data_IF_991282673864
#
_entry.id   IF_991282673864
#
_cell.length_a   1.000
_cell.length_b   1.000
_cell.length_c   1.000
_cell.angle_alpha   90.00
_cell.angle_beta   90.00
_cell.angle_gamma   90.00
#
_symmetry.space_group_name_H-M   'P 1'
#
loop_
_entity.id
_entity.type
_entity.pdbx_description
1 polymer ?
#
# COMPACT_ATOMS: atom_id res chain seq x y z
N UNK A 1 0.47 -16.49 31.41
CA UNK A 1 -0.29 -16.08 30.16
C UNK A 1 -0.36 -14.84 29.96
N UNK A 2 -0.27 -13.80 30.51
CA UNK A 2 -0.26 -12.49 30.14
C UNK A 2 1.02 -11.83 28.91
N UNK A 3 2.50 -12.26 29.07
CA UNK A 3 3.34 -12.20 28.88
C UNK A 3 3.39 -12.51 27.09
N UNK A 4 3.03 -13.55 26.95
CA UNK A 4 3.38 -13.93 25.03
C UNK A 4 2.04 -12.59 24.48
N UNK A 5 1.07 -12.19 24.77
CA UNK A 5 0.59 -11.35 23.77
C UNK A 5 1.20 -9.98 23.68
N UNK A 6 2.45 -9.93 24.59
CA UNK A 6 2.97 -8.60 24.50
C UNK A 6 4.49 -8.48 23.89
N UNK A 7 5.03 -9.43 23.29
CA UNK A 7 5.90 -9.68 22.77
C UNK A 7 5.78 -9.24 21.51
N UNK A 8 5.13 -9.28 20.37
CA UNK A 8 4.78 -8.60 18.56
C UNK A 8 4.77 -7.19 18.61
N UNK A 9 4.36 -6.64 19.88
CA UNK A 9 4.62 -5.02 20.20
C UNK A 9 5.89 -4.67 20.92
N UNK A 10 6.16 -5.33 21.60
CA UNK A 10 7.82 -4.79 21.56
C UNK A 10 8.61 -5.40 20.58
N UNK A 11 8.59 -6.30 20.18
CA UNK A 11 9.26 -6.47 18.61
C UNK A 11 8.82 -5.44 18.09
N UNK A 12 7.97 -4.93 17.83
CA UNK A 12 6.90 -3.79 16.49
C UNK A 12 8.12 -2.45 16.92
N UNK A 13 7.78 -2.34 18.27
CA UNK A 13 8.88 -1.21 18.74
C UNK A 13 10.11 -0.91 18.26
N UNK A 14 10.93 -2.29 18.77
CA UNK A 14 12.33 -2.42 18.53
C UNK A 14 12.71 -2.43 17.15
N UNK A 15 11.79 -2.71 16.14
CA UNK A 15 12.55 -2.60 14.84
C UNK A 15 11.92 -1.67 14.19
N UNK A 16 10.67 -0.59 14.55
CA UNK A 16 10.51 0.80 14.47
C UNK A 16 11.79 1.75 14.29
N UNK A 17 12.52 1.03 15.92
CA UNK A 17 13.43 2.09 16.22
C UNK A 17 14.38 2.28 15.69
N UNK A 18 14.82 0.22 15.42
CA UNK A 18 16.38 0.09 14.71
C UNK A 18 16.12 0.97 13.24
N UNK A 19 15.13 0.42 12.31
CA UNK A 19 15.11 1.23 10.97
C UNK A 19 14.59 2.22 11.27
N UNK A 20 14.51 3.47 12.09
CA UNK A 20 14.69 4.58 12.18
C UNK A 20 15.79 4.83 12.58
N UNK A 21 16.52 4.39 13.20
CA UNK A 21 18.29 4.83 13.34
C UNK A 21 18.92 4.68 12.08
N UNK A 22 18.86 3.35 11.73
CA UNK A 22 19.15 3.03 10.53
C UNK A 22 19.20 3.33 9.22
N UNK A 23 17.60 4.20 8.92
CA UNK A 23 17.52 5.05 7.88
C UNK A 23 17.91 6.77 8.01
N UNK A 24 18.41 7.32 9.39
CA UNK A 24 18.69 8.31 9.70
C UNK A 24 20.08 8.28 9.61
N UNK A 25 20.78 7.25 9.78
CA UNK A 25 22.36 7.00 9.42
C UNK A 25 22.84 6.96 7.91
N UNK A 26 21.79 6.41 7.23
CA UNK A 26 22.02 6.24 5.38
C UNK A 26 21.37 7.49 4.89
N UNK A 27 20.80 8.82 5.61
CA UNK A 27 19.99 10.09 5.50
C UNK A 27 21.21 10.97 5.29
N UNK A 28 22.90 10.75 6.23
CA UNK A 28 23.72 11.11 5.92
C UNK A 28 24.64 11.00 4.97
N UNK A 29 24.66 9.53 4.67
CA UNK A 29 25.33 9.70 3.25
C UNK A 29 24.87 9.58 2.06
N UNK A 30 23.61 8.63 1.76
CA UNK A 30 22.78 8.31 0.81
C UNK A 30 22.25 10.00 0.03
N UNK A 31 22.55 9.94 -1.16
CA UNK A 31 22.27 11.13 -2.47
C UNK A 31 20.56 10.42 -2.61
N UNK A 32 20.40 11.63 -4.13
CA UNK A 32 19.01 11.29 -4.22
C UNK A 32 19.58 10.06 -5.16
N UNK A 33 18.56 9.00 -5.32
CA UNK A 33 18.52 7.92 -6.54
C UNK A 33 17.88 8.85 -7.77
N UNK A 34 17.81 7.73 -8.79
CA UNK A 34 17.43 8.56 -10.03
C UNK A 34 16.00 9.04 -10.23
N UNK A 35 15.13 8.80 -9.79
CA UNK A 35 13.91 8.81 -9.30
C UNK A 35 13.50 9.40 -8.17
N UNK A 36 13.76 9.82 -7.41
CA UNK A 36 13.89 10.74 -6.43
C UNK A 36 14.66 12.37 -6.79
N UNK A 37 15.30 12.39 -7.57
CA UNK A 37 16.13 13.57 -8.15
C UNK A 37 14.84 14.17 -9.11
N UNK A 38 14.56 13.26 -9.42
CA UNK A 38 13.17 13.67 -11.20
C UNK A 38 11.83 14.30 -9.39
N UNK A 39 12.11 13.31 -8.66
CA UNK A 39 10.49 13.96 -8.00
C UNK A 39 11.37 14.97 -6.85
N UNK A 40 12.60 15.27 -6.68
CA UNK A 40 12.90 16.52 -6.06
C UNK A 40 12.98 17.84 -7.32
N UNK A 41 13.15 17.33 -8.77
CA UNK A 41 12.59 18.81 -9.62
C UNK A 41 11.42 18.67 -9.86
N UNK A 42 10.43 18.13 -9.53
CA UNK A 42 9.37 18.77 -9.76
C UNK A 42 8.56 19.72 -9.08
N UNK A 43 9.25 20.12 -7.69
CA UNK A 43 9.83 21.32 -6.69
C UNK A 43 9.60 22.79 -7.65
N UNK A 44 10.45 22.91 -8.64
CA UNK A 44 11.00 23.94 -9.54
C UNK A 44 9.52 24.26 -10.45
N UNK A 45 8.83 23.08 -10.47
CA UNK A 45 7.82 23.92 -11.60
C UNK A 45 6.45 22.75 -10.78
N UNK A 46 5.19 23.57 -9.68
CA UNK A 46 4.79 23.29 -9.12
C UNK A 46 3.34 22.54 -9.84
N UNK A 47 3.11 21.68 -10.38
CA UNK A 47 1.79 21.43 -11.47
C UNK A 47 0.75 20.44 -10.37
N UNK A 48 -0.31 20.45 -10.98
CA UNK A 48 -1.29 19.60 -10.61
C UNK A 48 -1.22 18.01 -10.98
N UNK A 49 -0.35 17.76 -12.00
CA UNK A 49 -0.26 16.79 -12.16
C UNK A 49 1.21 16.89 -13.49
N UNK A 50 2.25 15.50 -13.46
CA UNK A 50 2.95 15.63 -14.00
C UNK A 50 3.00 14.26 -15.03
N UNK A 51 4.05 13.97 -16.01
CA UNK A 51 3.88 13.20 -17.08
C UNK A 51 3.07 11.55 -16.33
N UNK A 52 3.89 11.08 -15.24
CA UNK A 52 3.62 9.87 -14.52
C UNK A 52 3.12 9.82 -13.35
N UNK A 53 3.16 10.94 -12.69
CA UNK A 53 1.98 10.92 -11.38
C UNK A 53 1.15 12.51 -10.82
N UNK A 54 0.71 12.29 -10.28
CA UNK A 54 -0.27 13.48 -9.80
C UNK A 54 0.89 14.26 -8.79
N UNK A 55 0.47 15.44 -8.52
CA UNK A 55 1.22 16.82 -8.07
C UNK A 55 1.30 16.68 -6.51
N UNK A 56 1.24 15.61 -6.24
CA UNK A 56 1.21 16.03 -4.40
C UNK A 56 2.39 16.02 -3.86
N UNK A 57 3.20 14.74 -4.83
CA UNK A 57 4.72 14.91 -4.20
C UNK A 57 5.87 16.20 -4.89
N UNK A 58 5.63 16.57 -5.88
CA UNK A 58 5.95 17.63 -6.08
C UNK A 58 5.64 19.17 -5.44
N UNK A 59 4.59 19.35 -4.54
CA UNK A 59 4.01 20.12 -3.95
C UNK A 59 4.76 19.38 -2.55
N UNK A 60 4.92 18.29 -2.12
CA UNK A 60 5.96 17.86 -0.99
C UNK A 60 7.03 18.79 -1.00
N UNK A 61 7.89 17.90 -2.45
CA UNK A 61 9.32 18.38 -2.46
C UNK A 61 9.43 19.93 -2.36
N UNK A 62 8.47 20.89 -2.78
CA UNK A 62 8.54 22.18 -2.92
C UNK A 62 8.58 22.75 -1.65
N UNK A 63 7.49 22.41 -0.90
CA UNK A 63 7.19 22.58 0.64
C UNK A 63 8.87 22.19 1.39
N UNK A 64 9.48 20.96 1.32
CA UNK A 64 10.80 20.87 1.68
C UNK A 64 12.09 21.45 1.25
N UNK A 65 12.07 22.06 0.35
CA UNK A 65 12.97 22.71 -0.40
C UNK A 65 12.46 23.88 -0.32
N UNK A 66 11.46 24.77 0.28
CA UNK A 66 10.81 26.60 0.35
C UNK A 66 10.66 26.81 -0.89
N UNK A 67 10.24 26.24 -2.01
CA UNK A 67 9.93 26.77 -3.43
C UNK A 67 11.01 26.41 -4.27
N UNK A 68 12.45 25.66 -3.89
CA UNK A 68 13.53 25.09 -4.95
C UNK A 68 12.78 23.33 -4.62
N UNK A 69 13.55 22.82 -5.50
CA UNK A 69 14.42 21.37 -5.26
C UNK A 69 15.42 21.29 -3.68
N UNK A 70 14.77 20.20 -3.04
CA UNK A 70 15.10 19.85 -1.80
C UNK A 70 16.34 19.12 -1.42
N UNK A 71 17.21 19.29 -0.41
CA UNK A 71 18.33 18.52 -0.46
C UNK A 71 18.06 17.51 -0.22
N UNK A 72 18.74 16.11 -0.41
CA UNK A 72 18.56 14.83 -0.13
C UNK A 72 18.09 14.90 1.12
N UNK A 73 19.33 15.35 2.56
CA UNK A 73 18.91 15.50 3.86
C UNK A 73 17.24 15.67 4.05
N UNK A 74 16.77 16.65 3.63
CA UNK A 74 15.78 17.43 3.91
C UNK A 74 14.93 16.43 3.49
N UNK A 75 14.37 16.21 2.28
CA UNK A 75 13.67 14.89 1.97
C UNK A 75 13.68 13.40 2.51
N UNK A 76 15.06 13.14 3.15
CA UNK A 76 14.78 11.90 3.90
C UNK A 76 14.36 12.04 4.89
N UNK A 77 14.95 13.39 5.76
CA UNK A 77 14.02 13.34 6.96
C UNK A 77 12.45 13.41 7.21
N UNK A 78 12.68 13.88 6.16
CA UNK A 78 10.55 13.62 5.94
C UNK A 78 10.05 12.68 6.03
N UNK A 79 10.58 11.60 4.86
CA UNK A 79 10.00 10.05 4.62
C UNK A 79 10.46 9.04 5.97
N UNK A 80 11.91 9.07 6.12
CA UNK A 80 11.91 8.77 7.76
C UNK A 80 10.88 8.58 8.38
N UNK A 81 10.16 9.71 9.19
CA UNK A 81 9.25 10.34 9.80
C UNK A 81 8.06 9.03 9.33
N UNK A 82 7.54 9.53 7.95
CA UNK A 82 6.54 9.00 7.52
C UNK A 82 6.62 7.00 7.31
N UNK A 83 7.85 6.51 6.88
CA UNK A 83 8.76 5.30 6.47
C UNK A 83 8.31 4.75 7.92
N UNK A 84 8.37 5.67 9.33
CA UNK A 84 8.63 4.81 10.57
C UNK A 84 6.75 5.19 10.92
N UNK A 85 5.51 5.47 10.50
CA UNK A 85 4.59 5.85 10.90
C UNK A 85 4.14 4.69 10.22
N UNK A 86 3.92 4.27 8.82
CA UNK A 86 3.22 3.39 8.39
C UNK A 86 3.10 1.82 8.98
N UNK A 87 4.14 1.24 9.55
CA UNK A 87 3.53 -0.13 10.40
C UNK A 87 2.44 0.15 11.67
N UNK A 88 2.73 1.21 12.15
CA UNK A 88 1.79 1.84 13.22
C UNK A 88 0.34 2.07 12.61
N UNK A 89 0.13 2.61 10.99
CA UNK A 89 -1.21 2.72 10.14
C UNK A 89 -1.61 1.24 10.29
N UNK A 90 -0.75 -0.28 9.79
CA UNK A 90 -1.12 -0.89 9.63
C UNK A 90 -1.76 -1.76 10.63
N UNK A 91 -1.00 -1.42 12.14
CA UNK A 91 -1.61 -1.59 13.64
C UNK A 91 -2.92 -1.20 13.14
N UNK A 92 -3.36 0.24 13.21
CA UNK A 92 -4.58 0.81 13.57
C UNK A 92 -5.36 0.47 12.74
N UNK A 93 -5.20 -0.01 11.43
CA UNK A 93 -5.78 -0.35 10.14
C UNK A 93 -6.33 -1.87 10.79
N UNK A 94 -5.43 -2.74 11.54
CA UNK A 94 -5.62 -4.24 11.92
C UNK A 94 -7.00 -4.39 12.87
N UNK A 95 -6.39 -3.62 13.25
CA UNK A 95 -7.44 -3.19 15.42
C UNK A 95 -8.54 -2.57 14.56
N UNK A 96 -8.83 -1.58 13.87
CA UNK A 96 -10.21 -1.11 12.98
C UNK A 96 -10.95 -2.28 12.41
N UNK A 97 -10.08 -3.23 11.96
CA UNK A 97 -10.50 -4.27 11.01
C UNK A 97 -11.40 -5.33 12.16
N UNK A 98 -10.91 -5.52 13.40
CA UNK A 98 -10.95 -6.50 14.67
C UNK A 98 -10.17 -7.34 14.84
N UNK A 99 -9.13 -7.48 14.28
CA UNK A 99 -7.84 -8.17 14.71
C UNK A 99 -7.75 -7.92 16.48
N UNK A 100 -7.36 -8.56 16.94
CA UNK A 100 -6.63 -8.86 18.26
C UNK A 100 -5.64 -8.12 18.36
N UNK A 101 -4.88 -7.73 19.59
CA UNK A 101 -3.74 -6.00 19.53
C UNK A 101 -2.31 -7.40 19.31
N UNK A 102 -2.25 -8.83 19.18
CA UNK A 102 -1.23 -9.51 19.16
C UNK A 102 -1.22 -9.49 17.17
N UNK A 103 -2.33 -9.80 17.27
CA UNK A 103 -2.51 -10.13 15.62
C UNK A 103 -2.16 -8.76 14.95
N UNK A 104 -2.76 -7.51 15.73
CA UNK A 104 -2.18 -6.36 14.83
C UNK A 104 -1.05 -6.12 14.58
N UNK A 105 -0.38 -6.22 15.82
CA UNK A 105 1.15 -6.26 15.82
C UNK A 105 2.17 -7.16 15.12
N UNK A 106 1.64 -8.40 15.15
CA UNK A 106 2.16 -9.49 14.21
C UNK A 106 2.09 -8.97 12.38
N UNK A 107 0.92 -8.09 11.85
CA UNK A 107 0.59 -7.66 10.46
C UNK A 107 1.34 -6.16 10.24
N UNK A 108 1.49 -5.42 11.56
CA UNK A 108 2.14 -4.28 11.39
C UNK A 108 4.16 -5.13 11.17
N UNK A 109 4.25 -5.60 12.15
CA UNK A 109 5.87 -6.21 12.43
C UNK A 109 6.18 -7.01 10.96
N UNK A 110 4.98 -7.27 9.96
CA UNK A 110 5.51 -8.16 9.17
C UNK A 110 5.90 -6.88 7.96
N UNK A 111 4.85 -5.91 8.04
CA UNK A 111 4.70 -4.65 7.09
C UNK A 111 5.77 -3.83 7.09
N UNK A 112 6.57 -3.87 8.52
CA UNK A 112 7.70 -3.27 9.01
C UNK A 112 8.90 -3.89 7.96
N UNK A 113 8.97 -5.08 8.34
CA UNK A 113 10.20 -5.92 7.95
C UNK A 113 10.22 -6.41 6.18
N UNK A 114 8.92 -6.36 5.56
CA UNK A 114 8.82 -6.15 4.29
C UNK A 114 9.65 -5.10 3.55
N UNK A 115 10.93 -5.53 2.80
CA UNK A 115 12.13 -4.69 2.32
C UNK A 115 11.26 -3.85 1.12
N UNK A 116 10.47 -4.18 0.53
CA UNK A 116 10.07 -2.62 -0.26
C UNK A 116 9.16 -1.59 0.84
N UNK A 117 9.01 -1.56 2.00
CA UNK A 117 8.25 -1.02 3.11
C UNK A 117 9.21 -0.65 3.74
N UNK A 118 9.99 -1.30 4.41
CA UNK A 118 11.36 -1.26 5.59
C UNK A 118 12.58 -0.13 4.58
N UNK A 119 12.77 -0.40 3.39
CA UNK A 119 13.93 0.07 2.67
C UNK A 119 13.17 1.18 1.37
N UNK A 120 11.96 0.74 1.03
CA UNK A 120 11.30 1.81 -0.36
C UNK A 120 11.16 3.00 -0.04
N UNK A 121 10.32 2.98 1.14
CA UNK A 121 9.37 3.96 1.55
C UNK A 121 10.61 5.11 2.21
N UNK A 122 11.72 4.83 2.55
CA UNK A 122 12.77 5.71 2.55
C UNK A 122 12.93 6.64 1.44
N UNK A 123 12.61 6.38 0.15
CA UNK A 123 12.91 7.27 -0.97
C UNK A 123 11.96 8.56 -1.09
N UNK A 124 12.56 9.73 -1.25
CA UNK A 124 11.22 10.65 -2.15
C UNK A 124 10.68 10.02 -2.62
N UNK A 125 9.01 9.64 -2.61
CA UNK A 125 8.37 8.93 -3.99
C UNK A 125 6.86 9.01 -3.41
N UNK A 126 6.25 9.21 -5.00
CA UNK A 126 4.64 9.24 -4.85
C UNK A 126 4.12 7.70 -3.54
N UNK A 127 4.81 6.58 -3.59
CA UNK A 127 4.18 5.76 -2.49
C UNK A 127 4.62 6.12 -1.05
N UNK A 128 5.61 6.97 -0.76
CA UNK A 128 6.00 7.26 0.66
C UNK A 128 4.93 8.38 1.22
N UNK A 129 4.36 9.17 0.33
CA UNK A 129 3.07 9.71 0.68
C UNK A 129 1.57 9.06 0.64
N UNK A 130 1.52 8.26 -0.59
CA UNK A 130 0.44 7.38 -0.92
C UNK A 130 0.37 6.15 0.48
N UNK A 131 1.10 5.69 0.89
CA UNK A 131 0.89 4.19 1.82
C UNK A 131 0.16 5.06 3.56
N UNK A 132 0.91 5.87 4.18
CA UNK A 132 -0.06 6.41 5.23
C UNK A 132 -1.29 6.96 4.60
N UNK A 133 -1.57 7.98 3.83
CA UNK A 133 -2.87 8.06 3.66
C UNK A 133 -4.08 6.96 3.14
N UNK A 134 -3.45 6.15 2.29
CA UNK A 134 -4.48 5.17 2.20
C UNK A 134 -4.64 4.07 3.09
N UNK A 135 -3.85 3.84 4.10
CA UNK A 135 -3.82 3.17 5.50
C UNK A 135 -4.53 4.04 6.17
N UNK A 136 -4.69 5.02 6.69
CA UNK A 136 -5.65 6.31 7.51
C UNK A 136 -7.06 6.38 6.63
N UNK A 137 -6.87 6.52 5.67
CA UNK A 137 -8.20 6.27 5.06
C UNK A 137 -8.85 5.35 5.14
N UNK A 138 -8.40 4.22 4.75
CA UNK A 138 -9.19 2.52 5.21
C UNK A 138 -9.74 2.98 6.98
N UNK A 139 -8.90 2.97 7.57
CA UNK A 139 -8.66 2.91 9.36
C UNK A 139 -10.01 3.56 9.64
N UNK A 140 -10.43 4.80 8.63
CA UNK A 140 -11.37 6.06 8.87
C UNK A 140 -12.44 5.16 8.35
N UNK A 141 -12.73 4.51 7.68
CA UNK A 141 -13.53 3.73 7.13
C UNK A 141 -14.46 2.72 8.10
N UNK A 142 -13.20 1.81 8.28
CA UNK A 142 -13.31 0.33 9.45
C UNK A 142 -13.78 1.05 10.49
N UNK A 143 -13.76 2.17 11.13
CA UNK A 143 -14.07 2.52 12.18
C UNK A 143 -15.14 3.18 11.80
N UNK A 144 -15.69 3.63 10.86
CA UNK A 144 -16.94 4.25 10.67
C UNK A 144 -18.30 3.04 10.60
N UNK A 145 -17.80 2.16 10.02
CA UNK A 145 -18.42 1.25 9.57
C UNK A 145 -19.03 0.26 11.01
N UNK A 146 -18.12 0.26 12.14
CA UNK A 146 -18.25 -0.10 13.37
C UNK A 146 -19.35 0.66 13.94
N UNK A 147 -19.77 2.19 13.62
CA UNK A 147 -20.58 2.69 14.35
C UNK A 147 -22.11 3.09 14.27
N UNK A 148 -22.91 3.46 14.70
CA UNK A 148 -23.85 3.60 14.56
C UNK A 148 -23.76 4.72 13.35
N UNK A 149 -24.92 4.96 11.85
CA UNK A 149 -25.07 5.73 10.97
C UNK A 149 -25.09 6.95 11.46
N UNK A 150 -25.79 7.68 12.34
CA UNK A 150 -26.26 8.85 12.88
C UNK A 150 -25.50 9.37 14.03
N UNK A 151 -24.22 8.73 14.59
CA UNK A 151 -23.40 9.57 15.36
C UNK A 151 -22.56 10.33 14.18
N UNK A 152 -22.09 11.52 15.13
CA UNK A 152 -21.29 13.01 14.48
C UNK A 152 -20.29 11.97 14.43
N UNK A 153 -19.61 11.47 15.07
CA UNK A 153 -18.03 10.91 14.88
C UNK A 153 -17.96 9.87 13.86
N UNK A 154 -19.30 8.80 13.27
CA UNK A 154 -19.32 8.27 11.96
C UNK A 154 -19.46 9.22 11.13
N UNK A 155 -20.07 10.19 10.88
CA UNK A 155 -19.95 11.53 9.95
C UNK A 155 -18.29 11.74 9.73
N UNK A 156 -17.99 12.07 10.51
CA UNK A 156 -16.53 12.69 10.74
C UNK A 156 -15.89 11.44 10.06
N UNK A 157 -15.58 10.45 10.48
CA UNK A 157 -14.82 9.05 10.15
C UNK A 157 -15.44 8.76 8.41
N UNK A 158 -16.25 9.21 7.89
CA UNK A 158 -16.77 8.99 6.56
C UNK A 158 -16.09 10.30 5.87
N UNK A 159 -16.03 11.50 6.33
CA UNK A 159 -15.96 12.28 5.22
C UNK A 159 -14.47 12.21 5.66
N UNK A 160 -13.54 11.94 6.31
CA UNK A 160 -12.00 11.95 6.61
C UNK A 160 -11.88 10.86 5.63
N UNK A 161 -12.56 9.87 5.87
CA UNK A 161 -12.06 8.47 4.96
C UNK A 161 -12.16 9.18 3.45
N UNK A 162 -12.81 9.82 3.14
CA UNK A 162 -13.10 10.24 1.78
C UNK A 162 -11.92 11.01 1.41
N UNK A 163 -11.95 12.38 2.06
CA UNK A 163 -10.89 13.48 2.05
C UNK A 163 -9.47 12.50 2.00
N UNK A 164 -8.75 11.52 2.94
CA UNK A 164 -7.66 11.04 2.87
C UNK A 164 -7.31 10.24 1.17
N UNK A 165 -8.55 9.70 0.97
CA UNK A 165 -8.78 8.88 -0.30
C UNK A 165 -8.28 9.55 -1.56
N UNK A 166 -8.77 10.91 -1.76
CA UNK A 166 -8.28 12.10 -2.73
C UNK A 166 -7.48 12.73 -2.60
N UNK A 167 -6.60 12.69 -1.69
CA UNK A 167 -5.17 12.86 -1.19
C UNK A 167 -4.32 12.22 -1.39
N UNK A 168 -5.04 10.76 -1.16
CA UNK A 168 -4.11 9.72 -1.83
C UNK A 168 -3.97 9.33 -3.32
N UNK A 169 -5.07 9.88 -3.96
CA UNK A 169 -5.03 10.11 -5.61
C UNK A 169 -4.47 11.30 -5.96
N UNK A 170 -4.19 12.06 -5.28
CA UNK A 170 -3.12 13.12 -5.46
C UNK A 170 -1.85 12.89 -5.39
N UNK A 171 -1.48 11.78 -4.55
CA UNK A 171 0.37 11.20 -4.49
C UNK A 171 0.33 10.18 -5.79
N UNK A 172 -0.73 9.39 -6.02
CA UNK A 172 -0.61 8.39 -7.14
C UNK A 172 -2.25 7.71 -7.51
N UNK A 173 -2.24 7.44 -8.72
CA UNK A 173 -3.36 7.26 -9.18
C UNK A 173 -4.30 6.07 -8.55
N UNK A 174 -3.69 5.09 -8.43
CA UNK A 174 -3.87 3.76 -8.03
C UNK A 174 -4.58 4.25 -6.59
N UNK A 175 -4.25 5.37 -5.75
CA UNK A 175 -5.22 5.77 -4.76
C UNK A 175 -6.70 5.96 -5.13
N UNK A 176 -7.15 6.14 -6.20
CA UNK A 176 -8.74 6.00 -6.88
C UNK A 176 -9.13 4.79 -6.31
N UNK A 177 -8.62 3.78 -6.54
CA UNK A 177 -8.70 2.33 -6.01
C UNK A 177 -9.71 2.65 -4.61
N UNK A 178 -9.31 3.48 -3.75
CA UNK A 178 -10.21 3.47 -2.53
C UNK A 178 -11.55 4.63 -2.32
N UNK A 179 -11.81 5.23 -3.59
CA UNK A 179 -12.69 5.84 -3.59
C UNK A 179 -13.99 4.56 -4.58
N UNK A 180 -12.83 3.77 -5.26
CA UNK A 180 -14.12 2.91 -6.03
C UNK A 180 -14.47 1.89 -5.15
N UNK A 181 -13.45 1.54 -4.14
CA UNK A 181 -13.52 0.59 -2.82
C UNK A 181 -14.50 0.60 -2.13
N UNK A 182 -14.80 2.13 -1.83
CA UNK A 182 -15.77 2.61 -0.56
C UNK A 182 -17.01 2.48 -1.56
N UNK A 183 -17.49 3.04 -2.74
CA UNK A 183 -18.43 3.29 -3.67
C UNK A 183 -18.78 1.68 -3.37
N UNK A 184 -17.97 0.37 -3.70
CA UNK A 184 -18.55 -1.38 -3.99
C UNK A 184 -18.73 -1.46 -2.83
N UNK A 185 -18.53 -0.86 -1.61
CA UNK A 185 -18.26 -1.06 0.32
C UNK A 185 -20.32 -0.68 0.09
N UNK A 186 -19.88 0.58 -0.01
CA UNK A 186 -21.43 1.04 0.61
C UNK A 186 -22.87 0.37 -0.90
N UNK A 187 -22.90 -0.20 -1.59
CA UNK A 187 -23.22 -1.06 -2.23
C UNK A 187 -23.29 -2.16 -1.94
N UNK A 188 -22.67 -2.96 -0.81
CA UNK A 188 -23.13 -4.14 -0.61
C UNK A 188 -24.07 -3.73 0.49
N UNK A 189 -24.97 -5.08 0.59
CA UNK A 189 -26.04 -5.47 1.17
C UNK A 189 -25.34 -5.19 3.20
N UNK A 190 -24.12 -5.09 3.47
CA UNK A 190 -23.86 -5.51 4.98
C UNK A 190 -23.57 -3.58 5.50
N UNK A 191 -23.62 -2.92 4.63
CA UNK A 191 -23.61 -1.70 4.96
C UNK A 191 -24.59 -0.98 4.09
N UNK A 192 -25.70 -1.74 4.15
CA UNK A 192 -27.21 -0.81 3.96
C UNK A 192 -27.39 0.18 4.80
N UNK A 193 -27.76 0.18 6.42
CA UNK A 193 -27.76 1.26 6.85
C UNK A 193 -26.79 2.43 6.67
N UNK A 194 -25.34 1.99 6.47
CA UNK A 194 -24.62 3.25 6.10
C UNK A 194 -25.15 4.25 5.03
N UNK A 195 -25.18 3.13 3.83
CA UNK A 195 -25.49 3.50 2.43
C UNK A 195 -26.70 5.02 2.08
N UNK A 196 -28.00 4.61 3.18
CA UNK A 196 -28.81 5.31 3.34
C UNK A 196 -28.78 6.93 3.62
N UNK A 197 -27.69 6.87 4.29
CA UNK A 197 -26.96 8.44 5.19
C UNK A 197 -26.19 9.07 3.85
N UNK A 198 -26.25 10.43 3.41
CA UNK A 198 -25.77 11.37 3.12
C UNK A 198 -24.27 11.44 3.84
N UNK A 199 -23.87 11.02 4.46
CA UNK A 199 -22.48 11.59 4.48
C UNK A 199 -21.10 10.41 4.30
N UNK A 200 -21.80 9.20 3.78
CA UNK A 200 -20.63 8.72 2.99
C UNK A 200 -20.17 8.57 1.77
N UNK A 201 -21.26 9.13 0.81
CA UNK A 201 -21.52 9.80 -0.44
C UNK A 201 -20.85 11.26 -0.28
N UNK A 202 -21.02 12.00 0.79
CA UNK A 202 -20.38 13.41 0.74
C UNK A 202 -18.84 13.16 0.97
N UNK A 203 -18.43 12.27 1.79
CA UNK A 203 -17.04 11.93 1.79
C UNK A 203 -16.21 11.57 0.52
N UNK A 204 -17.18 10.40 -0.34
CA UNK A 204 -16.84 10.40 -1.75
C UNK A 204 -16.71 11.39 -2.37
N UNK A 205 -17.80 12.29 -2.69
CA UNK A 205 -17.48 13.71 -3.33
C UNK A 205 -16.19 14.40 -2.62
N UNK A 206 -16.53 14.67 -1.11
CA UNK A 206 -15.01 15.30 -0.80
C UNK A 206 -13.73 15.08 -1.92
N UNK A 207 -13.73 13.62 -1.53
CA UNK A 207 -12.28 13.18 -2.08
C UNK A 207 -12.35 13.11 -3.28
N UNK A 208 -13.32 13.19 -4.47
CA UNK A 208 -13.71 13.16 -5.63
C UNK A 208 -13.00 14.63 -5.97
N UNK A 209 -13.48 15.63 -5.17
CA UNK A 209 -13.30 17.27 -5.18
C UNK A 209 -11.96 17.48 -5.15
N UNK A 210 -11.38 16.82 -3.89
CA UNK A 210 -10.01 16.73 -3.66
C UNK A 210 -9.09 16.17 -4.56
N UNK A 211 -9.67 15.04 -5.40
CA UNK A 211 -8.52 14.42 -6.66
C UNK A 211 -8.77 15.52 -7.93
N UNK A 212 -10.33 16.48 -8.13
CA UNK A 212 -10.54 17.00 -8.96
C UNK A 212 -9.32 17.77 -9.87
N UNK A 213 -8.68 18.71 -9.23
CA UNK A 213 -7.65 19.59 -10.17
C UNK A 213 -6.50 18.79 -10.68
N UNK A 214 -5.94 17.39 -10.19
CA UNK A 214 -5.54 16.38 -10.93
C UNK A 214 -5.89 16.18 -12.72
N UNK A 215 -7.70 15.39 -12.00
CA UNK A 215 -8.17 15.46 -13.44
C UNK A 215 -8.50 16.43 -14.39
N UNK A 216 -8.67 17.56 -13.82
CA UNK A 216 -8.42 18.94 -14.69
C UNK A 216 -7.57 19.00 -15.75
N UNK A 217 -6.41 18.87 -14.93
CA UNK A 217 -5.04 18.69 -15.67
C UNK A 217 -4.88 18.20 -17.00
N UNK A 218 -5.29 16.49 -16.22
CA UNK A 218 -5.26 15.59 -17.30
C UNK A 218 -6.08 15.66 -18.64
N UNK A 219 -7.75 16.47 -18.41
CA UNK A 219 -8.38 16.57 -19.20
C UNK A 219 -7.89 18.13 -20.36
N UNK A 220 -7.38 18.62 -19.60
CA UNK A 220 -6.98 19.93 -20.58
C UNK A 220 -5.34 19.84 -21.25
N UNK A 221 -4.81 18.39 -20.88
CA UNK A 221 -3.95 17.99 -21.97
C UNK A 221 -4.04 17.18 -22.89
N UNK A 222 -4.96 16.68 -22.64
CA UNK A 222 -5.65 15.48 -23.88
C UNK A 222 -5.68 16.17 -24.85
N UNK A 223 -5.00 15.66 -26.45
CA UNK A 223 -5.36 16.23 -27.40
C UNK A 223 -6.61 16.83 -27.90
N UNK A 224 -7.67 17.78 -28.29
CA UNK A 224 -8.58 17.95 -28.56
C UNK A 224 -8.78 16.97 -29.89
N UNK A 225 -9.81 15.79 -29.92
CA UNK A 225 -9.97 15.12 -31.02
C UNK A 225 -10.16 16.18 -32.67
N UNK A 226 -10.48 17.09 -32.62
CA UNK A 226 -10.53 17.80 -33.57
C UNK A 226 -9.14 18.91 -34.30
N UNK A 227 -7.88 18.56 -33.18
CA UNK A 227 -6.29 18.93 -33.84
C UNK A 227 -6.19 18.43 -35.08
N UNK A 228 -6.17 19.01 -36.25
CA UNK A 228 -5.98 18.55 -37.65
C UNK A 228 -4.47 17.89 -37.42
N UNK A 229 -4.67 15.71 -38.32
CA UNK A 229 -3.58 15.67 -38.01
C UNK A 229 -1.96 16.32 -38.04
N UNK A 230 -1.94 17.03 -39.64
CA UNK A 230 -0.73 17.73 -39.77
C UNK A 230 -0.23 18.64 -38.71
N UNK A 231 -0.78 18.89 -37.51
CA UNK A 231 -0.03 19.53 -36.20
C UNK A 231 -0.05 18.62 -35.11
N UNK A 232 0.10 17.30 -35.44
CA UNK A 232 0.54 16.46 -34.57
C UNK A 232 1.93 15.38 -35.07
N UNK A 233 2.08 15.88 -36.59
CA UNK A 233 3.45 15.49 -36.68
C UNK A 233 4.61 17.12 -36.65
N UNK A 234 4.19 17.76 -36.07
CA UNK A 234 4.90 18.66 -36.06
C UNK A 234 5.61 18.52 -34.12
N UNK A 235 4.44 18.01 -33.40
CA UNK A 235 5.18 17.61 -32.17
C UNK A 235 5.39 16.38 -32.20
N UNK A 236 6.58 15.55 -33.22
CA UNK A 236 6.98 14.80 -32.97
C UNK A 236 7.74 15.02 -31.40
N UNK A 237 8.06 14.56 -30.45
CA UNK A 237 8.65 14.48 -29.51
C UNK A 237 9.81 14.50 -30.41
N UNK A 238 10.91 15.55 -29.82
CA UNK A 238 12.19 15.98 -30.06
C UNK A 238 12.96 15.30 -28.89
N UNK A 239 12.65 14.21 -28.84
CA UNK A 239 13.60 12.81 -28.67
C UNK A 239 14.42 13.44 -29.81
N UNK A 240 15.42 14.52 -29.72
CA UNK A 240 17.19 14.75 -30.26
C UNK A 240 17.75 13.87 -29.13
N UNK A 241 17.92 12.37 -29.74
CA UNK A 241 18.69 12.16 -30.04
C UNK A 241 19.95 12.68 -30.37
N UNK A 242 20.40 13.71 -29.35
CA UNK A 242 21.75 14.00 -29.62
C UNK A 242 22.81 12.66 -29.90
N UNK A 243 22.46 11.85 -31.21
CA UNK A 243 23.49 11.67 -32.56
C UNK A 243 24.64 12.88 -32.29
N UNK A 244 24.96 13.94 -31.20
CA UNK A 244 25.77 14.38 -30.97
C UNK A 244 27.28 13.66 -30.16
N UNK A 245 28.17 13.21 -31.65
CA UNK A 245 29.09 12.40 -30.87
C UNK A 245 29.49 12.94 -29.25
N UNK A 246 28.99 12.35 -28.70
CA UNK A 246 29.59 12.39 -27.06
C UNK A 246 30.80 11.38 -27.06
N UNK A 247 32.14 11.64 -28.03
CA UNK A 247 33.39 11.31 -27.69
C UNK A 247 33.27 11.48 -26.61
N UNK A 248 33.55 10.69 -25.79
CA UNK A 248 33.80 9.98 -24.37
C UNK A 248 35.62 9.96 -25.24
N UNK A 249 35.93 11.58 -25.29
CA UNK A 249 37.29 11.81 -25.06
C UNK A 249 37.75 11.75 -23.86
N UNK A 250 38.51 10.92 -23.36
CA UNK A 250 38.62 10.46 -22.19
C UNK A 250 39.54 11.91 -21.69
N UNK A 251 39.61 12.56 -21.03
CA UNK A 251 40.63 14.05 -20.45
C UNK A 251 41.28 12.98 -19.64
N UNK A 252 42.32 12.69 -20.29
CA UNK A 252 44.09 12.48 -19.75
C UNK A 252 44.61 13.49 -19.37
N UNK A 253 44.27 13.30 -18.10
CA UNK A 253 44.60 14.50 -16.75
C UNK A 253 46.36 14.34 -17.41
N UNK A 254 46.79 15.14 -18.19
CA UNK A 254 48.33 15.21 -18.62
C UNK A 254 48.41 16.23 -17.45
N UNK A 255 49.68 16.35 -17.22
CA UNK A 255 50.36 17.08 -16.09
C UNK A 255 50.09 17.85 -15.06
N UNK A 256 50.59 17.27 -14.12
CA UNK A 256 51.00 18.48 -12.69
C UNK A 256 52.77 17.29 -12.64
N UNK A 257 53.78 18.64 -13.10
CA UNK A 257 54.76 18.04 -12.62
C UNK A 257 55.49 17.22 -11.52
N UNK A 258 56.08 16.15 -12.07
CA UNK A 258 56.78 15.40 -10.64
C UNK A 258 57.87 15.96 -9.87
N UNK A 259 58.08 16.25 -8.77
CA UNK A 259 58.67 16.87 -8.29
C UNK A 259 60.02 15.10 -8.35
N UNK A 260 61.23 15.44 -8.16
CA UNK A 260 62.38 14.15 -7.77
C UNK A 260 62.23 13.60 -6.84
N UNK A 261 62.38 12.51 -6.83
CA UNK A 261 62.72 11.43 -5.53
C UNK A 261 62.83 10.16 -6.29
N UNK A 262 64.14 9.73 -5.70
CA UNK A 262 65.35 8.53 -6.05
C UNK A 262 64.88 7.00 -5.98
N UNK A 263 64.60 6.15 -6.50
CA UNK A 263 64.71 4.85 -6.07
C UNK A 263 64.62 3.99 -7.14
N UNK A 264 65.86 3.17 -6.97
CA UNK A 264 66.03 2.15 -8.38
C UNK A 264 65.35 1.03 -7.34
N UNK A 265 64.85 0.25 -7.97
CA UNK A 265 64.98 -1.47 -8.24
C UNK A 265 64.57 -1.87 -9.55
N UNK A 266 65.70 -2.62 -10.61
CA UNK A 266 64.69 -3.64 -11.88
C UNK A 266 64.19 -4.68 -10.63
N UNK A 267 63.43 -5.75 -11.60
CA UNK A 267 63.91 -7.05 -11.72
C UNK A 267 62.11 -7.46 -12.09
N UNK A 268 62.45 -7.38 -13.59
CA UNK A 268 62.11 -8.67 -14.35
C UNK A 268 61.12 -9.67 -14.75
N UNK A 269 60.51 -9.33 -15.70
CA UNK A 269 59.78 -10.38 -16.58
C UNK A 269 58.49 -11.28 -16.07
N UNK A 270 57.21 -11.60 -16.56
CA UNK A 270 56.89 -12.54 -17.29
C UNK A 270 55.83 -12.24 -18.14
N UNK A 271 55.91 -12.38 -19.54
CA UNK A 271 54.49 -12.33 -20.14
C UNK A 271 54.08 -13.46 -20.24
N UNK A 272 52.67 -13.55 -19.87
CA UNK A 272 51.86 -14.67 -20.54
C UNK A 272 50.75 -14.11 -21.40
N UNK A 273 50.37 -14.68 -22.44
CA UNK A 273 48.82 -13.93 -23.48
C UNK A 273 47.82 -14.67 -22.32
N UNK A 274 46.99 -13.36 -22.46
CA UNK A 274 45.62 -13.31 -21.97
C UNK A 274 44.58 -14.09 -23.03
N UNK A 275 44.13 -15.40 -23.67
CA UNK A 275 43.17 -15.47 -24.25
C UNK A 275 42.04 -14.86 -24.41
N UNK A 276 41.45 -14.53 -25.64
CA UNK A 276 40.20 -13.85 -25.98
C UNK A 276 38.73 -14.40 -25.72
N UNK A 277 37.83 -14.49 -24.59
CA UNK A 277 37.02 -15.71 -24.72
C UNK A 277 35.96 -15.31 -26.25
N UNK A 278 35.78 -16.24 -27.40
CA UNK A 278 34.95 -16.41 -28.30
C UNK A 278 33.84 -15.87 -27.77
N UNK A 279 33.02 -14.85 -28.18
CA UNK A 279 31.44 -15.04 -28.30
C UNK A 279 30.94 -15.62 -29.09
N UNK A 280 30.61 -16.79 -28.45
CA UNK A 280 29.60 -18.08 -29.09
C UNK A 280 28.48 -17.10 -29.25
N UNK A 281 27.72 -17.41 -30.52
CA UNK A 281 26.82 -16.42 -30.74
C UNK A 281 25.29 -17.48 -30.85
N UNK A 282 24.37 -17.66 -29.32
CA UNK A 282 23.18 -18.24 -29.75
C UNK A 282 22.50 -17.93 -30.58
N UNK A 283 22.25 -18.44 -31.61
CA UNK A 283 21.30 -18.41 -33.16
C UNK A 283 20.49 -19.83 -32.29
N UNK A 284 19.27 -19.84 -31.58
CA UNK A 284 18.56 -20.44 -31.75
C UNK A 284 17.21 -19.81 -31.34
N UNK A 285 15.52 -19.76 -31.69
CA UNK A 285 14.77 -19.37 -31.38
C UNK A 285 14.20 -18.16 -32.20
N UNK A 286 14.35 -18.86 -33.62
CA UNK A 286 13.42 -17.60 -34.17
C UNK A 286 12.47 -18.58 -35.00
N UNK A 287 11.97 -18.91 -33.84
CA UNK A 287 10.27 -19.65 -35.34
C UNK A 287 9.24 -19.58 -33.73
N UNK A 288 8.19 -17.99 -33.65
CA UNK A 288 7.13 -17.82 -32.92
C UNK A 288 6.35 -17.27 -34.51
N UNK A 289 5.61 -18.13 -35.01
CA UNK A 289 4.22 -17.78 -35.42
C UNK A 289 3.74 -16.35 -36.04
N UNK A 290 3.75 -16.31 -37.05
CA UNK A 290 3.02 -15.42 -37.53
C UNK A 290 1.10 -15.77 -37.57
N UNK A 291 1.07 -15.56 -36.06
CA UNK A 291 -0.32 -16.21 -36.03
C UNK A 291 -1.32 -14.40 -35.87
N UNK A 292 -2.50 -14.61 -36.70
CA UNK A 292 -3.17 -13.51 -36.59
C UNK A 292 -3.60 -12.94 -35.75
N UNK A 293 -3.53 -11.35 -35.82
CA UNK A 293 -4.31 -10.86 -34.70
C UNK A 293 -5.48 -11.71 -33.78
N UNK A 294 -6.37 -11.98 -34.54
CA UNK A 294 -7.48 -13.28 -33.85
C UNK A 294 -7.06 -14.38 -33.05
N UNK A 295 -6.18 -14.90 -33.77
CA UNK A 295 -5.28 -16.31 -32.49
C UNK A 295 -5.00 -15.62 -31.62
N UNK A 296 -3.80 -14.07 -31.66
CA UNK A 296 -3.14 -13.54 -30.30
C UNK A 296 -4.36 -13.67 -29.53
N UNK A 297 -4.94 -12.53 -30.09
CA UNK A 297 -6.60 -11.93 -29.07
C UNK A 297 -7.30 -13.24 -28.00
N UNK A 298 -7.51 -14.83 -28.42
CA UNK A 298 -8.37 -16.38 -27.95
C UNK A 298 -7.18 -16.23 -27.10
N UNK A 299 -5.51 -16.41 -27.57
CA UNK A 299 -4.91 -17.12 -26.55
C UNK A 299 -5.04 -16.35 -25.07
N UNK A 300 -4.91 -14.57 -25.58
CA UNK A 300 -5.22 -14.02 -23.91
C UNK A 300 -6.02 -14.37 -23.26
N UNK A 301 -7.83 -14.10 -23.74
CA UNK A 301 -8.59 -14.39 -23.24
C UNK A 301 -8.87 -15.57 -22.91
N UNK A 302 -8.13 -16.84 -23.32
CA UNK A 302 -7.85 -18.46 -22.93
C UNK A 302 -6.85 -18.16 -21.48
N UNK A 303 -6.04 -17.47 -21.63
CA UNK A 303 -4.74 -17.33 -20.44
C UNK A 303 -5.45 -16.67 -19.18
N UNK A 304 -6.19 -15.31 -19.35
CA UNK A 304 -7.45 -14.96 -18.58
C UNK A 304 -8.41 -15.67 -18.00
N UNK A 305 -9.19 -16.34 -18.66
CA UNK A 305 -9.69 -17.34 -18.57
C UNK A 305 -9.31 -18.39 -17.22
N UNK A 306 -8.26 -18.77 -17.12
CA UNK A 306 -7.60 -20.24 -16.49
C UNK A 306 -7.09 -19.38 -15.63
N UNK A 307 -6.67 -18.27 -15.33
CA UNK A 307 -6.04 -17.13 -14.12
C UNK A 307 -6.94 -16.69 -13.22
N UNK A 308 -8.35 -16.38 -13.77
CA UNK A 308 -9.60 -16.46 -13.28
C UNK A 308 -10.16 -17.59 -12.60
N UNK A 309 -9.76 -18.84 -12.99
CA UNK A 309 -10.43 -19.78 -12.46
C UNK A 309 -9.56 -20.61 -11.22
N UNK A 310 -8.49 -20.45 -11.22
CA UNK A 310 -7.33 -20.49 -10.32
C UNK A 310 -7.52 -19.39 -9.26
N UNK A 311 -7.91 -18.05 -9.80
CA UNK A 311 -7.75 -17.17 -8.49
C UNK A 311 -9.76 -17.77 -7.49
N UNK A 312 -10.41 -18.19 -8.50
CA UNK A 312 -11.60 -18.18 -7.99
C UNK A 312 -11.88 -19.89 -7.17
N UNK A 313 -10.56 -20.62 -7.40
CA UNK A 313 -10.31 -22.25 -6.50
C UNK A 313 -9.57 -21.50 -5.14
N UNK A 314 -8.75 -20.34 -5.29
CA UNK A 314 -8.44 -19.88 -3.56
C UNK A 314 -9.37 -19.03 -2.88
N UNK A 315 -10.31 -18.88 -3.46
CA UNK A 315 -11.19 -18.03 -3.11
C UNK A 315 -12.83 -19.01 -2.57
N UNK A 316 -12.78 -20.05 -2.67
CA UNK A 316 -13.99 -21.08 -2.13
C UNK A 316 -13.36 -21.24 -0.37
N UNK A 317 -13.29 -20.21 0.03
CA UNK A 317 -14.42 -20.70 1.71
C UNK A 317 -15.46 -20.86 1.56
N UNK A 318 -15.53 -22.54 1.85
CA UNK A 318 -16.62 -22.83 1.83
C UNK A 318 -17.49 -22.71 3.10
N UNK A 319 -17.93 -22.05 2.69
CA UNK A 319 -19.25 -21.45 3.47
C UNK A 319 -20.32 -22.46 3.96
N UNK A 320 -20.32 -23.62 3.93
CA UNK A 320 -20.92 -24.87 4.73
C UNK A 320 -21.97 -24.25 5.76
N UNK A 321 -23.07 -23.60 5.17
CA UNK A 321 -24.15 -23.44 6.26
C UNK A 321 -24.54 -25.14 7.23
N UNK A 322 -23.71 -24.98 8.06
CA UNK A 322 -24.48 -26.45 8.90
C UNK A 322 -26.27 -25.99 9.32
N UNK A 323 -26.78 -27.37 9.25
CA UNK A 323 -28.33 -26.82 9.48
C UNK A 323 -28.34 -26.90 10.77
N UNK A 324 -29.04 -25.11 11.42
CA UNK A 324 -29.00 -25.44 12.76
C UNK A 324 -29.30 -26.47 13.49
N UNK A 325 -30.38 -27.71 12.92
CA UNK A 325 -30.54 -29.03 13.93
C UNK A 325 -29.48 -29.91 14.27
N UNK A 326 -28.34 -29.75 13.58
CA UNK A 326 -27.00 -30.31 14.14
C UNK A 326 -26.45 -29.72 15.48
N UNK A 327 -26.36 -28.51 15.87
CA UNK A 327 -25.85 -27.31 16.40
C UNK A 327 -27.04 -27.78 18.25
N UNK A 328 -28.50 -28.40 18.03
CA UNK A 328 -28.89 -28.28 19.14
C UNK A 328 -28.46 -29.67 19.60
N UNK A 329 -27.95 -31.30 18.64
CA UNK A 329 -27.53 -32.39 19.17
C UNK A 329 -26.36 -32.21 19.38
N UNK A 330 -25.01 -31.64 18.37
CA UNK A 330 -23.82 -31.41 19.46
C UNK A 330 -23.63 -30.19 20.78
N UNK A 331 -24.52 -30.01 20.87
CA UNK A 331 -24.95 -29.13 23.12
C UNK A 331 -25.29 -30.25 23.24
N UNK A 332 -25.99 -31.10 22.93
CA UNK A 332 -26.92 -32.33 24.06
C UNK A 332 -26.25 -33.46 24.09
N UNK A 333 -25.49 -33.73 23.34
CA UNK A 333 -24.08 -34.60 23.15
C UNK A 333 -23.06 -34.39 24.28
N UNK A 334 -22.59 -32.93 23.64
CA UNK A 334 -21.37 -32.08 24.80
C UNK A 334 -21.82 -32.11 26.23
N UNK A 335 -23.46 -31.89 26.44
CA UNK A 335 -23.92 -31.76 28.07
C UNK A 335 -23.85 -33.83 28.05
N UNK A 336 -24.16 -34.44 27.88
CA UNK A 336 -24.11 -35.94 28.33
C UNK A 336 -22.51 -36.39 28.55
N UNK A 337 -21.38 -35.98 27.89
CA UNK A 337 -20.35 -36.12 28.36
C UNK A 337 -19.89 -35.18 29.50
N UNK A 338 -20.53 -35.63 30.99
CA UNK A 338 -19.68 -34.75 32.18
C UNK A 338 -19.43 -35.70 32.72
N UNK A 339 -18.11 -35.75 32.77
CA UNK A 339 -17.56 -37.14 33.72
C UNK A 339 -18.36 -37.38 35.02
N UNK A 340 -18.26 -38.54 35.50
CA UNK A 340 -18.73 -38.58 36.90
C UNK A 340 -17.90 -38.53 37.93
N UNK A 341 -18.15 -37.81 38.74
CA UNK A 341 -17.88 -37.20 39.73
C UNK A 341 -17.92 -35.86 40.52
N UNK A 342 -19.02 -34.99 39.74
CA UNK A 342 -19.11 -33.68 40.01
C UNK A 342 -20.51 -33.80 40.52
N UNK A 343 -20.65 -33.53 41.62
CA UNK A 343 -22.39 -33.59 42.45
C UNK A 343 -22.22 -31.81 42.35
N UNK A 344 -22.95 -31.69 41.51
CA UNK A 344 -23.71 -30.10 41.79
C UNK A 344 -24.45 -30.14 43.11
N UNK A 345 -23.92 -29.06 43.76
CA UNK A 345 -24.49 -28.23 44.96
C UNK A 345 -25.90 -27.72 44.78
N UNK A 346 -26.89 -28.69 45.35
CA UNK A 346 -28.01 -28.03 44.98
C UNK A 346 -28.25 -26.84 45.36
N UNK A 347 -29.18 -25.69 45.01
CA UNK A 347 -29.24 -24.76 45.43
C UNK A 347 -29.98 -24.28 47.08
N UNK A 348 -29.49 -24.24 48.24
CA UNK A 348 -30.05 -24.36 49.28
C UNK A 348 -31.17 -23.61 49.78
N UNK A 349 -30.74 -22.04 48.93
CA UNK A 349 -31.83 -20.94 49.59
C UNK A 349 -33.33 -21.09 48.76
N UNK A 350 -34.12 -20.81 49.00
CA UNK A 350 -35.56 -21.19 48.64
C UNK A 350 -35.77 -19.97 47.93
N UNK A 351 -35.36 -18.98 48.20
CA UNK A 351 -35.16 -17.41 47.39
C UNK A 351 -34.72 -17.43 46.05
N UNK A 352 -33.67 -18.12 45.90
CA UNK A 352 -33.24 -18.14 44.65
C UNK A 352 -34.04 -19.76 43.70
N UNK A 353 -34.58 -20.03 44.18
CA UNK A 353 -35.66 -20.73 43.10
C UNK A 353 -36.60 -20.01 42.94
N UNK A 354 -37.11 -19.43 43.75
CA UNK A 354 -38.22 -18.41 43.57
C UNK A 354 -38.30 -16.87 42.55
N UNK A 355 -36.62 -16.94 42.32
CA UNK A 355 -36.01 -16.18 41.49
C UNK A 355 -35.94 -16.29 40.50
N UNK A 356 -35.56 -17.45 40.20
CA UNK A 356 -35.24 -18.28 38.93
C UNK A 356 -37.03 -18.96 38.10
N UNK A 357 -37.88 -18.86 39.10
CA UNK A 357 -39.08 -19.28 38.88
C UNK A 357 -39.74 -17.93 38.03
N UNK A 358 -39.79 -17.23 38.49
CA UNK A 358 -40.23 -15.64 37.89
C UNK A 358 -39.29 -15.29 36.69
N UNK A 359 -38.05 -15.50 36.81
CA UNK A 359 -37.54 -15.32 35.35
C UNK A 359 -37.88 -16.22 34.08
N UNK A 360 -38.08 -17.40 34.71
CA UNK A 360 -38.35 -18.52 33.56
C UNK A 360 -40.45 -18.57 33.01
N UNK A 361 -40.72 -17.49 34.12
CA UNK A 361 -42.25 -16.89 33.73
C UNK A 361 -42.29 -15.49 32.61
N UNK A 362 -40.90 -14.97 32.83
CA UNK A 362 -41.23 -13.50 32.19
C UNK A 362 -40.91 -13.97 30.66
N UNK A 363 -39.80 -14.88 30.44
CA UNK A 363 -39.41 -15.51 29.39
C UNK A 363 -40.76 -15.97 28.32
N UNK A 364 -41.17 -16.92 28.98
CA UNK A 364 -41.89 -17.45 28.64
C UNK A 364 -43.37 -16.62 28.28
N UNK A 365 -43.46 -15.28 28.30
CA UNK A 365 -44.53 -15.00 28.02
C UNK A 365 -44.10 -13.86 27.20
N UNK A 366 -42.53 -13.38 27.23
CA UNK A 366 -42.16 -12.80 25.99
C UNK A 366 -42.32 -13.65 24.65
N UNK A 367 -42.03 -14.80 24.48
CA UNK A 367 -42.15 -15.42 23.80
C UNK A 367 -43.42 -15.93 23.05
N UNK A 368 -44.71 -15.84 24.08
CA UNK A 368 -46.02 -15.90 23.61
C UNK A 368 -46.43 -14.34 23.00
N UNK A 369 -46.20 -13.30 22.78
CA UNK A 369 -46.36 -12.08 22.65
C UNK A 369 -45.23 -11.82 21.39
#
# INVERSE_FOLDING_TARGET
>A
MSDERSLPLRALVLVTVGLFGLRLAAARTVGFGDSEALYASYALHPAAAYLDHPGLVGAVASLLGGGSAPTPQRAHGATIILASVVPWLFFAAARAAGATKGRAAGAALVAATVPELAIGLFALSPDTLLAPLWLASLTCALLAVKRKPDEVVTQILWSAAGILAGVAATAKVTGLLLLIGYVGALLSPALAPHRRRAWPWAGLALGALVFWPVAAHEARALPHADAPPHRLAGRRWLFATSRGDVSWRATRLRGAPSGRARGARRLAASSAPRARPRRRRHAAARHIAHGSPRARRALVVERCRRTALVCAGTLGVAHRRRPRKRRARDKAERAAVARPGQRWARPRDDATRARLGALARRLRLREAA
#
